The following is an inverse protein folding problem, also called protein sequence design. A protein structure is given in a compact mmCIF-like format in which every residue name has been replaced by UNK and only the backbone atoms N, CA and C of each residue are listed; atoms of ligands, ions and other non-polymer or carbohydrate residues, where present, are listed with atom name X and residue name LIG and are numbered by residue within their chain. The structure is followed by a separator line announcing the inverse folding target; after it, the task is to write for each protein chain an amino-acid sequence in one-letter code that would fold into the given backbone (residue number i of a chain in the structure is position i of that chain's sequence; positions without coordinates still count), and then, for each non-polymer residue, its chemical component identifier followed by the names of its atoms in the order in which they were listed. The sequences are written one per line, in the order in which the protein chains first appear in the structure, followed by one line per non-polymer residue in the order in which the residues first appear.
data_IF_805769566899
#
_entry.id   IF_805769566899
#
_cell.length_a   1.000
_cell.length_b   1.000
_cell.length_c   1.000
_cell.angle_alpha   90.00
_cell.angle_beta   90.00
_cell.angle_gamma   90.00
#
_symmetry.space_group_name_H-M   'P 1'
#
loop_
_entity.id
_entity.type
_entity.pdbx_description
1 polymer ?
#
# COMPACT_ATOMS: atom_id res chain seq x y z
N UNK A 1 -26.14 57.08 2.93
CA UNK A 1 -25.25 55.85 2.61
C UNK A 1 -24.44 55.10 3.24
N UNK A 2 -25.03 53.62 3.55
CA UNK A 2 -24.80 52.50 4.23
C UNK A 2 -23.06 52.33 4.27
N UNK A 3 -21.89 52.48 5.16
CA UNK A 3 -20.73 51.80 4.87
C UNK A 3 -20.73 50.54 4.92
N UNK A 4 -21.66 49.62 4.83
CA UNK A 4 -21.57 48.25 4.12
C UNK A 4 -21.67 47.94 3.10
N UNK A 5 -22.56 49.62 2.58
CA UNK A 5 -22.63 49.35 0.80
C UNK A 5 -21.34 50.08 0.37
N UNK A 6 -20.56 51.42 0.84
CA UNK A 6 -19.50 51.47 0.33
C UNK A 6 -18.04 49.91 0.39
N UNK A 7 -18.15 49.93 1.59
CA UNK A 7 -17.46 48.59 1.41
C UNK A 7 -17.46 47.44 0.72
N UNK A 8 -18.76 47.08 0.12
CA UNK A 8 -19.28 46.06 -0.65
C UNK A 8 -19.16 46.35 -2.60
N UNK A 9 -19.19 47.54 -2.68
CA UNK A 9 -18.65 48.24 -3.74
C UNK A 9 -17.05 48.48 -3.92
N UNK A 10 -16.10 48.66 -2.98
CA UNK A 10 -15.17 48.29 -3.20
C UNK A 10 -14.59 47.26 -3.29
N UNK A 11 -15.05 46.20 -2.23
CA UNK A 11 -14.44 44.58 -2.54
C UNK A 11 -14.67 43.90 -3.89
N UNK A 12 -16.25 44.24 -4.82
CA UNK A 12 -16.25 43.98 -6.13
C UNK A 12 -15.61 44.70 -6.42
N UNK A 13 -15.22 45.81 -7.03
CA UNK A 13 -14.67 46.34 -7.96
C UNK A 13 -12.91 45.85 -7.66
N UNK A 14 -12.51 46.27 -6.67
CA UNK A 14 -10.92 45.30 -6.13
C UNK A 14 -10.72 43.51 -6.96
N UNK A 15 -12.21 43.16 -6.64
CA UNK A 15 -12.16 41.29 -7.20
C UNK A 15 -12.17 41.67 -8.37
N UNK A 16 -12.92 42.49 -9.25
CA UNK A 16 -13.30 42.65 -10.63
C UNK A 16 -11.62 42.98 -11.30
N UNK A 17 -10.93 43.95 -10.65
CA UNK A 17 -9.55 44.48 -11.37
C UNK A 17 -8.80 43.15 -11.28
N UNK A 18 -8.72 42.44 -10.02
CA UNK A 18 -7.49 41.22 -9.72
C UNK A 18 -7.95 39.95 -10.55
N UNK A 19 -9.25 39.40 -10.98
CA UNK A 19 -9.59 38.71 -11.94
C UNK A 19 -9.53 39.06 -13.03
N UNK A 20 -9.49 40.39 -13.77
CA UNK A 20 -9.39 40.61 -15.04
C UNK A 20 -7.30 40.78 -15.12
N UNK A 21 -6.56 40.95 -14.40
CA UNK A 21 -5.54 41.17 -14.21
C UNK A 21 -4.88 40.02 -14.25
N UNK A 22 -5.01 38.76 -13.72
CA UNK A 22 -5.00 37.00 -13.46
C UNK A 22 -5.36 36.73 -14.91
N UNK A 23 -6.40 36.76 -15.43
CA UNK A 23 -6.99 36.59 -16.68
C UNK A 23 -6.25 36.95 -17.34
N UNK A 24 -5.18 38.20 -17.77
CA UNK A 24 -4.65 38.68 -18.64
C UNK A 24 -2.68 38.20 -18.55
N UNK A 25 -2.77 38.12 -17.42
CA UNK A 25 -1.59 37.28 -17.17
C UNK A 25 -1.14 35.96 -17.55
N UNK A 26 -0.74 35.25 -18.82
CA UNK A 26 -0.57 33.87 -19.15
C UNK A 26 0.08 32.78 -18.01
N UNK A 27 1.34 33.64 -17.46
CA UNK A 27 1.54 33.25 -16.15
C UNK A 27 0.76 32.73 -14.91
N UNK A 28 0.42 33.30 -14.84
CA UNK A 28 -0.87 33.15 -13.63
C UNK A 28 -1.67 31.79 -14.16
N UNK A 29 -2.10 31.54 -15.41
CA UNK A 29 -3.09 30.91 -15.97
C UNK A 29 -2.19 29.11 -16.04
N UNK A 30 -1.25 29.68 -16.52
CA UNK A 30 -0.32 28.17 -16.89
C UNK A 30 0.23 27.89 -15.44
N UNK A 31 0.62 28.31 -14.37
CA UNK A 31 1.01 27.90 -13.29
C UNK A 31 -0.21 27.56 -12.24
N UNK A 32 -1.53 28.25 -12.18
CA UNK A 32 -2.77 27.97 -11.69
C UNK A 32 -3.70 26.95 -11.94
N UNK A 33 -3.87 26.87 -13.16
CA UNK A 33 -4.65 26.07 -13.66
C UNK A 33 -3.67 24.14 -14.86
N UNK A 34 -2.61 25.01 -15.61
CA UNK A 34 -1.67 23.50 -16.25
C UNK A 34 -1.05 23.10 -15.00
N UNK A 35 -1.03 23.48 -14.11
CA UNK A 35 0.37 22.42 -13.07
C UNK A 35 -0.92 21.73 -12.25
N UNK A 36 -1.87 22.46 -11.59
CA UNK A 36 -2.70 20.66 -10.84
C UNK A 36 -3.48 19.78 -11.83
N UNK A 37 -3.39 20.24 -13.04
CA UNK A 37 -4.16 19.95 -13.79
C UNK A 37 -2.47 18.25 -14.84
N UNK A 38 -1.71 18.77 -14.28
CA UNK A 38 -0.52 18.11 -15.17
C UNK A 38 -0.22 16.93 -14.05
N UNK A 39 -0.28 17.59 -12.34
CA UNK A 39 -0.04 16.79 -11.32
C UNK A 39 -1.25 16.11 -11.37
N UNK A 40 -2.65 16.04 -11.28
CA UNK A 40 -3.75 14.99 -11.84
C UNK A 40 -3.34 13.97 -12.59
N UNK A 41 -3.00 14.21 -13.88
CA UNK A 41 -2.33 13.85 -14.80
C UNK A 41 -1.12 12.59 -14.43
N UNK A 42 -0.07 12.99 -14.19
CA UNK A 42 0.89 12.54 -13.44
C UNK A 42 0.82 11.71 -12.34
N UNK A 43 0.13 11.63 -11.34
CA UNK A 43 -0.59 11.30 -10.48
C UNK A 43 -1.41 10.22 -10.84
N UNK A 44 -2.62 10.05 -11.53
CA UNK A 44 -3.29 9.54 -11.89
C UNK A 44 -3.40 8.63 -12.73
N UNK A 45 -2.00 8.81 -13.88
CA UNK A 45 -1.67 7.93 -14.93
C UNK A 45 -0.63 7.43 -14.25
N UNK A 46 0.75 8.07 -13.69
CA UNK A 46 2.04 8.04 -13.60
C UNK A 46 2.37 7.42 -12.47
N UNK A 47 1.77 7.49 -11.31
CA UNK A 47 1.55 6.69 -10.14
C UNK A 47 0.39 5.98 -10.06
N UNK A 48 0.80 4.06 -10.46
CA UNK A 48 0.02 3.19 -10.13
C UNK A 48 0.15 2.42 -9.01
N UNK A 49 0.13 2.66 -8.09
CA UNK A 49 -0.08 1.58 -6.85
C UNK A 49 -0.88 0.14 -7.41
N UNK A 50 -0.36 0.05 -8.02
CA UNK A 50 -1.72 -1.60 -8.49
C UNK A 50 -0.84 -2.67 -7.83
N UNK A 51 -1.02 -3.14 -6.88
CA UNK A 51 -0.53 -4.23 -6.12
C UNK A 51 -0.96 -5.67 -6.30
N UNK A 52 -0.82 -5.61 -8.01
CA UNK A 52 -1.34 -6.95 -8.87
C UNK A 52 0.39 -7.60 -8.61
N UNK A 53 0.36 -9.05 -9.06
CA UNK A 53 1.20 -9.89 -8.94
C UNK A 53 2.53 -9.66 -8.25
N UNK A 54 2.12 -9.53 -7.24
CA UNK A 54 3.40 -9.80 -5.96
C UNK A 54 3.79 -11.02 -5.95
N UNK A 55 5.29 -11.05 -5.83
CA UNK A 55 6.05 -12.43 -6.21
C UNK A 55 5.83 -12.54 -4.49
N UNK A 56 4.77 -13.65 -3.41
CA UNK A 56 5.04 -14.05 -2.87
C UNK A 56 5.62 -15.50 -2.39
N UNK A 57 6.52 -15.56 -1.26
CA UNK A 57 6.72 -16.55 -0.87
C UNK A 57 5.88 -17.44 0.36
N UNK A 58 5.60 -18.59 0.70
CA UNK A 58 5.03 -19.41 1.60
C UNK A 58 5.55 -20.34 2.24
N UNK A 59 5.74 -20.66 3.44
CA UNK A 59 6.74 -21.02 4.14
C UNK A 59 5.57 -21.52 5.13
N UNK A 60 4.95 -22.70 4.86
CA UNK A 60 3.81 -23.20 6.31
C UNK A 60 5.17 -24.54 6.91
N UNK A 61 6.22 -24.59 7.98
CA UNK A 61 5.87 -25.91 8.66
C UNK A 61 5.48 -26.32 9.77
N UNK A 62 4.27 -25.65 9.89
CA UNK A 62 3.26 -26.46 10.81
C UNK A 62 1.92 -27.36 10.41
N UNK A 63 1.62 -27.01 9.28
CA UNK A 63 0.71 -27.51 8.52
C UNK A 63 -0.24 -28.03 9.47
N UNK A 64 -0.86 -26.91 10.12
CA UNK A 64 -2.20 -26.96 10.36
C UNK A 64 -3.48 -26.65 9.57
N UNK A 65 -4.76 -26.98 9.84
CA UNK A 65 -5.87 -27.24 9.05
C UNK A 65 -6.16 -25.32 8.91
N UNK A 66 -5.60 -24.54 9.76
CA UNK A 66 -6.05 -22.94 9.93
C UNK A 66 -4.51 -22.57 9.08
N UNK A 67 -3.54 -22.81 8.42
CA UNK A 67 -2.33 -22.52 8.26
C UNK A 67 -2.54 -22.99 6.60
N UNK A 68 -2.71 -24.06 6.32
CA UNK A 68 -3.61 -24.67 4.92
C UNK A 68 -4.60 -23.61 4.58
N UNK A 69 -5.50 -23.18 5.22
CA UNK A 69 -6.58 -22.48 4.74
C UNK A 69 -6.19 -21.28 4.47
N UNK A 70 -5.06 -20.06 5.19
CA UNK A 70 -4.53 -19.25 5.09
C UNK A 70 -3.34 -18.85 3.58
N UNK A 71 -2.92 -20.13 3.88
CA UNK A 71 -1.62 -20.35 2.77
C UNK A 71 -3.32 -20.55 1.06
N UNK A 72 -4.21 -21.42 1.03
CA UNK A 72 -5.04 -21.15 0.44
C UNK A 72 -5.34 -20.33 -0.19
N UNK A 73 -5.64 -19.73 0.69
CA UNK A 73 -6.79 -18.22 0.21
C UNK A 73 -5.41 -17.12 0.01
N UNK A 74 -4.23 -17.06 -0.22
CA UNK A 74 -2.91 -16.63 -0.56
C UNK A 74 -2.73 -16.93 -1.92
N UNK A 75 -2.60 -18.03 -2.05
CA UNK A 75 -2.52 -18.96 -3.60
C UNK A 75 -4.05 -18.66 -4.82
N UNK A 76 -5.14 -18.87 -3.79
CA UNK A 76 -6.30 -18.46 -4.72
C UNK A 76 -6.44 -16.92 -5.25
N UNK A 77 -5.84 -16.12 -4.57
CA UNK A 77 -5.72 -14.58 -4.69
C UNK A 77 -5.15 -13.80 -6.08
N UNK A 78 -5.58 -13.52 -6.70
CA UNK A 78 -5.40 -12.65 -7.98
C UNK A 78 -4.07 -11.93 -8.05
N UNK A 79 -4.00 -11.42 -6.75
CA UNK A 79 -3.27 -10.15 -6.57
C UNK A 79 -1.63 -10.68 -6.32
N UNK A 80 -1.58 -12.33 -5.91
CA UNK A 80 -0.29 -12.52 -5.94
C UNK A 80 -0.16 -13.86 -6.71
N UNK A 81 1.27 -14.12 -7.05
CA UNK A 81 1.96 -14.93 -7.42
C UNK A 81 3.02 -15.86 -6.46
N UNK A 82 1.93 -16.63 -6.11
CA UNK A 82 2.14 -17.03 -4.94
C UNK A 82 3.02 -18.93 -5.07
N UNK A 83 4.30 -19.11 -4.52
CA UNK A 83 5.27 -19.74 -4.57
C UNK A 83 5.48 -20.40 -2.93
N UNK A 84 5.36 -21.85 -2.90
CA UNK A 84 5.05 -22.21 -1.45
C UNK A 84 6.86 -23.04 -1.53
N UNK A 85 7.23 -22.96 -0.58
CA UNK A 85 8.76 -23.43 -0.01
C UNK A 85 8.46 -24.27 1.21
N UNK A 86 9.34 -25.44 0.46
CA UNK A 86 9.35 -26.56 2.10
C UNK A 86 10.54 -25.89 3.01
N UNK A 87 11.69 -24.82 2.65
CA UNK A 87 12.78 -24.49 4.05
C UNK A 87 12.77 -23.48 3.75
N UNK A 88 12.81 -22.47 5.03
CA UNK A 88 12.65 -21.35 4.83
C UNK A 88 14.37 -20.69 4.52
N UNK A 89 15.31 -21.71 4.63
CA UNK A 89 16.61 -21.25 3.83
C UNK A 89 16.18 -20.40 2.00
N UNK A 90 15.63 -21.14 2.06
CA UNK A 90 15.05 -20.95 0.29
C UNK A 90 14.85 -20.16 0.54
N UNK A 91 13.70 -20.23 0.64
CA UNK A 91 12.94 -18.66 0.82
C UNK A 91 13.46 -17.64 0.97
N UNK A 92 14.53 -17.48 1.69
CA UNK A 92 15.39 -16.24 2.57
C UNK A 92 15.86 -15.58 1.30
N UNK A 93 16.70 -16.97 0.72
CA UNK A 93 17.62 -16.81 -0.79
C UNK A 93 16.83 -16.13 -1.63
N UNK A 94 15.47 -16.64 -2.24
CA UNK A 94 14.81 -16.70 -2.98
C UNK A 94 14.38 -14.82 -2.64
N UNK A 95 14.11 -14.16 -1.38
CA UNK A 95 13.88 -13.17 -0.99
C UNK A 95 15.20 -11.84 -1.70
N UNK A 96 16.16 -12.60 -0.99
CA UNK A 96 17.68 -11.96 -1.51
C UNK A 96 17.87 -11.68 -3.05
N UNK A 97 17.73 -12.81 -3.79
CA UNK A 97 17.82 -12.81 -5.11
C UNK A 97 16.17 -11.83 -5.99
N UNK A 98 15.79 -11.34 -5.41
CA UNK A 98 14.41 -10.36 -5.87
C UNK A 98 13.50 -11.80 -6.52
N UNK A 99 13.64 -12.66 -6.23
CA UNK A 99 13.05 -13.29 -7.04
C UNK A 99 11.41 -13.52 -6.54
N UNK A 100 11.31 -13.43 -5.01
CA UNK A 100 9.86 -12.51 -4.04
C UNK A 100 9.80 -11.52 -3.76
N UNK A 101 9.14 -11.06 -3.49
CA UNK A 101 8.95 -9.54 -2.87
C UNK A 101 8.68 -9.43 -1.58
N UNK A 102 8.03 -10.57 -0.98
CA UNK A 102 7.54 -10.74 0.72
C UNK A 102 7.84 -12.41 0.83
N UNK A 103 7.51 -13.00 1.63
CA UNK A 103 7.44 -14.40 2.34
C UNK A 103 6.95 -14.29 3.74
N UNK A 104 5.87 -15.03 3.61
CA UNK A 104 4.79 -15.30 4.82
C UNK A 104 5.44 -16.50 5.50
N UNK A 105 5.69 -16.42 6.70
CA UNK A 105 6.35 -17.71 7.62
C UNK A 105 5.51 -17.73 8.87
N UNK A 106 4.95 -19.23 8.41
CA UNK A 106 4.18 -19.76 9.76
C UNK A 106 5.01 -21.01 10.65
N UNK A 107 5.08 -20.46 11.24
CA UNK A 107 6.21 -21.43 12.17
C UNK A 107 5.86 -21.63 13.69
N UNK A 108 6.31 -22.70 14.26
CA UNK A 108 6.00 -23.10 15.68
C UNK A 108 6.73 -22.68 16.56
N UNK A 109 6.67 -21.67 17.40
CA UNK A 109 7.07 -20.75 18.46
C UNK A 109 7.01 -21.46 19.62
N UNK A 110 6.02 -21.97 19.48
CA UNK A 110 6.28 -23.16 21.18
C UNK A 110 5.22 -23.95 21.94
N UNK A 111 4.85 -24.72 22.63
CA UNK A 111 4.24 -26.11 22.35
C UNK A 111 2.77 -25.32 21.85
N UNK A 112 1.97 -24.62 22.14
CA UNK A 112 1.17 -24.07 21.85
C UNK A 112 0.30 -22.55 20.83
N UNK A 113 1.56 -22.30 20.16
CA UNK A 113 1.22 -20.86 19.50
C UNK A 113 2.21 -21.34 18.25
N UNK A 114 1.42 -20.88 16.99
CA UNK A 114 1.94 -20.84 15.81
C UNK A 114 2.32 -19.24 15.43
N UNK A 115 4.01 -18.83 15.02
CA UNK A 115 3.93 -17.19 14.98
C UNK A 115 3.85 -17.52 13.16
N UNK A 116 3.51 -16.35 12.89
CA UNK A 116 2.94 -15.51 11.83
C UNK A 116 3.59 -14.55 11.66
N UNK A 117 4.74 -14.46 10.78
CA UNK A 117 5.96 -13.80 10.22
C UNK A 117 5.44 -12.96 8.90
N UNK A 118 5.56 -11.81 8.22
CA UNK A 118 6.05 -11.79 7.09
C UNK A 118 6.94 -10.64 6.87
N UNK A 119 8.13 -11.10 6.32
CA UNK A 119 9.32 -10.73 5.86
C UNK A 119 8.85 -10.12 4.41
N UNK A 120 9.59 -8.55 4.75
CA UNK A 120 9.91 -7.59 3.38
C UNK A 120 11.14 -7.35 2.91
N UNK A 121 11.48 -7.07 1.92
CA UNK A 121 12.42 -6.08 1.23
C UNK A 121 12.10 -4.54 1.85
N UNK A 122 12.77 -4.10 2.76
CA UNK A 122 12.52 -2.98 3.61
C UNK A 122 13.41 -1.60 2.09
N UNK A 123 13.94 -1.75 1.67
CA UNK A 123 14.21 -0.71 0.81
C UNK A 123 12.75 0.26 0.27
N UNK A 124 11.84 0.06 0.09
CA UNK A 124 10.65 0.42 -0.71
C UNK A 124 9.67 0.32 0.38
N UNK A 125 9.60 1.05 1.40
CA UNK A 125 8.76 1.09 2.45
C UNK A 125 7.23 1.48 2.06
N UNK A 126 6.72 2.40 0.90
CA UNK A 126 5.48 2.28 0.73
C UNK A 126 4.89 1.17 0.25
N UNK A 127 5.85 0.36 -0.71
CA UNK A 127 5.64 -0.70 -1.12
C UNK A 127 5.49 -2.02 -0.44
N UNK A 128 6.55 -2.25 0.65
CA UNK A 128 6.26 -3.00 1.87
C UNK A 128 5.12 -2.99 2.68
N UNK A 129 4.59 -1.70 2.80
CA UNK A 129 3.52 -1.26 4.06
C UNK A 129 2.09 -1.75 3.09
N UNK A 130 1.91 -1.54 1.88
CA UNK A 130 0.74 -1.96 0.52
C UNK A 130 0.52 -3.66 0.78
N UNK A 131 2.12 -4.20 0.00
CA UNK A 131 2.11 -5.65 0.47
C UNK A 131 1.47 -6.32 1.74
N UNK A 132 2.27 -6.02 2.81
CA UNK A 132 1.70 -6.31 4.53
C UNK A 132 -0.27 -6.23 4.47
N UNK A 133 0.05 -5.30 4.00
CA UNK A 133 -1.68 -4.94 4.28
C UNK A 133 -2.52 -6.12 3.30
N UNK A 134 -1.87 -5.74 2.26
CA UNK A 134 -2.61 -7.07 0.83
C UNK A 134 -2.74 -8.54 2.05
N UNK A 135 -1.47 -8.96 2.42
CA UNK A 135 -1.16 -10.08 2.63
C UNK A 135 -1.89 -10.69 4.14
N UNK A 136 -1.94 -9.64 5.12
CA UNK A 136 -2.72 -9.31 6.46
C UNK A 136 -4.18 -9.49 5.65
N UNK A 137 -4.75 -8.72 4.49
CA UNK A 137 -6.29 -8.51 4.47
C UNK A 137 -6.56 -9.88 3.70
N UNK A 138 -5.93 -10.68 3.36
CA UNK A 138 -6.25 -11.77 2.45
C UNK A 138 -6.14 -13.09 3.36
N UNK A 139 -5.04 -13.25 4.63
CA UNK A 139 -4.75 -14.03 5.65
C UNK A 139 -6.07 -13.32 6.63
N UNK A 140 -6.48 -12.26 6.90
CA UNK A 140 -7.67 -12.17 7.78
C UNK A 140 -8.55 -12.59 7.42
N UNK A 141 -9.28 -12.43 6.12
CA UNK A 141 -10.30 -13.21 5.37
C UNK A 141 -10.11 -14.87 6.04
N UNK A 142 -9.44 -15.25 5.61
CA UNK A 142 -9.27 -16.13 5.83
C UNK A 142 -9.21 -17.24 7.59
N UNK A 143 -9.14 -16.00 8.29
CA UNK A 143 -9.40 -16.08 9.88
C UNK A 143 -10.33 -15.41 10.63
N UNK A 144 -11.04 -14.75 9.49
CA UNK A 144 -12.38 -14.10 10.13
C UNK A 144 -13.53 -15.15 10.93
N UNK A 145 -13.03 -16.49 11.44
CA UNK A 145 -14.01 -17.33 11.63
C UNK A 145 -13.25 -17.87 13.22
N UNK A 146 -12.47 -17.01 13.37
CA UNK A 146 -12.01 -17.52 14.58
C UNK A 146 -10.67 -16.30 15.43
N UNK A 147 -11.32 -16.23 16.64
CA UNK A 147 -10.70 -14.59 17.17
C UNK A 147 -9.84 -16.07 18.27
N UNK A 148 -8.55 -15.55 18.06
CA UNK A 148 -7.73 -15.55 19.40
C UNK A 148 -5.85 -15.09 19.15
N UNK A 149 -6.01 -14.35 19.24
CA UNK A 149 -4.58 -13.90 19.61
C UNK A 149 -2.96 -14.14 19.19
N UNK A 150 -3.28 -14.00 17.60
CA UNK A 150 -1.86 -13.84 17.01
C UNK A 150 -1.38 -13.08 16.24
N UNK A 151 -0.66 -12.14 16.68
CA UNK A 151 0.05 -10.72 16.22
C UNK A 151 0.46 -11.16 14.72
N UNK A 152 0.83 -10.59 13.56
CA UNK A 152 1.43 -10.54 12.10
C UNK A 152 3.02 -9.72 13.07
N UNK A 153 4.16 -10.30 12.73
CA UNK A 153 5.08 -9.58 13.03
C UNK A 153 5.62 -9.68 11.54
N UNK A 154 5.56 -8.32 11.25
CA UNK A 154 6.55 -7.52 10.15
C UNK A 154 7.98 -7.41 10.41
N UNK A 155 8.70 -8.33 9.93
CA UNK A 155 10.18 -7.99 9.94
C UNK A 155 10.90 -7.62 8.57
N UNK A 156 11.39 -6.74 8.97
CA UNK A 156 12.13 -5.60 7.57
C UNK A 156 13.16 -6.59 7.30
N UNK A 157 13.57 -7.01 6.11
CA UNK A 157 15.20 -7.66 5.82
C UNK A 157 16.08 -5.97 6.20
N UNK A 158 16.74 -6.31 7.31
CA UNK A 158 18.05 -5.59 7.15
C UNK A 158 19.52 -5.58 6.14
N UNK A 159 19.88 -4.85 5.43
CA UNK A 159 20.88 -5.53 4.50
C UNK A 159 21.81 -4.90 5.70
#
# INVERSE_FOLDING_TARGET
MNVFSLWLTHAVALTLKETRQILRDKSAILLGVFMPLMLIILFGYGLSFDVRNIRLGVVDTVRTEQTERITASLVANESFKTTVYVARSDALKALESFEIEALAVFEKQNTSSVSRQIVVDGIDAPRATMIVNAVSGAAGIAMAGETEGAGLVVVPLLC
#
